data_IF_364080750945
#
_entry.id   IF_364080750945
#
_cell.length_a   1.000
_cell.length_b   1.000
_cell.length_c   1.000
_cell.angle_alpha   90.00
_cell.angle_beta   90.00
_cell.angle_gamma   90.00
#
_symmetry.space_group_name_H-M   'P 1'
#
loop_
_entity.id
_entity.type
_entity.pdbx_description
1 polymer ?
#
# COMPACT_ATOMS: atom_id res chain seq x y z
N UNK A 1 -18.44 11.03 17.62
CA UNK A 1 -18.26 10.38 18.35
C UNK A 1 -17.35 10.95 19.51
N UNK A 2 -15.80 11.17 18.94
CA UNK A 2 -15.18 11.26 20.23
C UNK A 2 -15.13 12.95 21.02
N UNK A 3 -15.73 13.74 19.73
CA UNK A 3 -15.87 15.49 20.33
C UNK A 3 -17.47 15.40 21.53
N UNK A 4 -17.62 14.17 21.49
CA UNK A 4 -18.83 14.19 23.18
C UNK A 4 -18.21 13.76 24.48
N UNK A 5 -16.35 13.70 24.91
CA UNK A 5 -15.68 13.24 25.50
C UNK A 5 -15.04 13.98 25.66
N UNK A 6 -14.45 14.42 27.20
CA UNK A 6 -13.60 15.61 27.67
C UNK A 6 -12.43 15.14 27.27
N UNK A 7 -12.00 13.75 28.11
CA UNK A 7 -10.94 13.15 28.14
C UNK A 7 -10.48 12.19 27.10
N UNK A 8 -9.65 11.93 26.34
CA UNK A 8 -9.37 11.06 25.24
C UNK A 8 -7.96 10.88 25.60
N UNK A 9 -8.34 9.40 25.75
CA UNK A 9 -6.82 8.34 25.94
C UNK A 9 -6.17 7.59 25.38
N UNK A 10 -5.49 7.60 24.48
CA UNK A 10 -5.32 6.58 23.23
C UNK A 10 -4.12 4.93 23.93
N UNK A 11 -4.60 3.70 24.02
CA UNK A 11 -4.23 2.60 24.20
C UNK A 11 -3.01 2.48 22.79
N UNK A 12 -2.10 2.47 23.46
CA UNK A 12 -1.05 1.87 21.94
C UNK A 12 -0.40 3.46 22.08
N UNK A 13 1.25 3.48 21.92
CA UNK A 13 1.86 4.41 22.03
C UNK A 13 2.70 3.99 20.32
N UNK A 14 2.94 2.70 19.69
CA UNK A 14 3.60 2.38 18.72
C UNK A 14 2.39 2.87 17.14
N UNK A 15 3.14 2.19 16.07
CA UNK A 15 3.02 2.86 15.13
C UNK A 15 1.25 2.74 14.76
N UNK A 16 0.75 2.20 15.28
CA UNK A 16 -1.10 2.46 15.40
C UNK A 16 -1.53 3.32 16.16
N UNK A 17 -1.32 3.68 17.55
CA UNK A 17 -1.64 4.83 18.32
C UNK A 17 -1.36 5.83 17.35
N UNK A 18 0.22 6.10 16.80
CA UNK A 18 0.99 7.08 16.24
C UNK A 18 -0.38 7.94 15.10
N UNK A 19 -0.73 6.87 14.40
CA UNK A 19 -1.92 6.77 13.25
C UNK A 19 -3.12 7.36 13.65
N UNK A 20 -3.67 6.54 15.07
CA UNK A 20 -5.21 7.48 15.62
C UNK A 20 -4.67 8.45 16.21
N UNK A 21 -3.87 9.18 16.38
CA UNK A 21 -3.70 10.92 17.04
C UNK A 21 -3.11 11.07 15.70
N UNK A 22 -2.61 11.17 14.67
CA UNK A 22 -2.42 11.58 13.34
C UNK A 22 -4.45 11.58 12.88
N UNK A 23 -4.98 10.87 12.89
CA UNK A 23 -6.21 10.57 12.00
C UNK A 23 -7.15 11.89 13.28
N UNK A 24 -6.84 12.05 14.68
CA UNK A 24 -7.40 12.63 15.40
C UNK A 24 -6.86 14.17 15.29
N UNK A 25 -6.04 14.17 15.47
CA UNK A 25 -5.89 15.81 14.59
C UNK A 25 -6.27 16.44 13.57
N UNK A 26 -6.23 15.87 12.34
CA UNK A 26 -7.04 16.03 11.00
C UNK A 26 -8.31 16.35 11.51
N UNK A 27 -9.19 15.51 12.56
CA UNK A 27 -10.45 15.92 13.06
C UNK A 27 -10.24 16.88 13.93
N UNK A 28 -9.13 18.07 14.42
CA UNK A 28 -9.15 18.66 15.60
C UNK A 28 -9.95 17.95 16.82
N UNK A 29 -9.36 17.01 17.07
CA UNK A 29 -9.40 16.14 18.50
C UNK A 29 -8.05 15.78 19.29
N UNK A 30 -8.13 16.56 20.14
CA UNK A 30 -6.88 16.34 21.27
C UNK A 30 -6.91 15.03 21.93
N UNK A 31 -6.16 14.18 22.33
CA UNK A 31 -5.75 13.49 23.26
C UNK A 31 -4.64 13.62 24.51
N UNK A 32 -5.46 13.65 25.59
CA UNK A 32 -4.55 13.49 26.83
C UNK A 32 -3.16 12.75 26.82
N UNK A 33 -3.14 11.92 26.48
CA UNK A 33 -1.75 11.13 26.66
C UNK A 33 -2.32 9.80 25.89
N UNK A 34 -1.14 9.00 25.72
CA UNK A 34 -0.81 7.41 24.96
C UNK A 34 -1.10 6.96 26.72
N UNK A 35 -1.33 5.35 26.72
CA UNK A 35 -0.84 4.55 27.77
C UNK A 35 -0.76 3.18 27.12
N UNK A 36 0.16 2.39 27.57
CA UNK A 36 0.88 0.84 27.09
C UNK A 36 0.52 0.04 28.08
N UNK A 37 1.06 -1.16 27.69
CA UNK A 37 1.66 -1.92 28.79
C UNK A 37 2.39 -2.10 29.46
N UNK A 38 4.17 -1.89 28.66
CA UNK A 38 5.17 -1.71 29.85
C UNK A 38 5.70 -0.38 28.65
N UNK A 39 6.30 0.62 29.22
CA UNK A 39 7.22 1.46 28.53
C UNK A 39 8.54 0.64 28.60
N UNK A 40 9.28 -0.06 29.42
CA UNK A 40 10.23 -0.07 29.03
C UNK A 40 10.56 -1.39 28.41
N UNK A 41 9.75 -2.46 28.01
CA UNK A 41 9.74 -3.53 27.28
C UNK A 41 9.70 -2.97 25.83
N UNK A 42 9.05 -2.86 26.05
CA UNK A 42 8.70 -1.93 24.37
C UNK A 42 9.50 -0.63 23.90
N UNK A 43 10.44 -0.14 24.83
CA UNK A 43 11.24 0.43 24.05
C UNK A 43 10.62 1.87 23.66
N UNK A 44 9.54 2.83 24.77
CA UNK A 44 8.64 3.31 23.80
C UNK A 44 9.20 4.65 24.55
N UNK A 45 9.17 5.82 23.87
CA UNK A 45 9.25 7.25 24.73
C UNK A 45 8.37 7.26 25.20
N UNK A 46 9.04 8.62 26.68
CA UNK A 46 7.74 8.52 27.78
C UNK A 46 7.15 9.97 27.46
N UNK A 47 7.69 10.84 26.04
CA UNK A 47 7.06 11.80 25.38
C UNK A 47 6.72 11.71 23.98
N UNK A 48 5.59 11.18 23.06
CA UNK A 48 5.31 11.48 21.63
C UNK A 48 4.87 12.97 21.40
N UNK A 49 5.75 13.04 20.67
CA UNK A 49 4.86 14.78 20.22
C UNK A 49 4.30 15.57 21.14
N UNK A 50 4.87 15.80 22.19
CA UNK A 50 5.13 16.62 23.63
C UNK A 50 3.34 16.06 24.54
N UNK A 51 3.21 14.85 24.06
CA UNK A 51 2.07 14.13 24.41
C UNK A 51 2.71 12.92 25.71
N UNK A 52 2.08 13.24 27.25
CA UNK A 52 2.80 11.92 27.86
C UNK A 52 2.52 10.53 27.51
N UNK A 53 3.45 9.28 27.57
CA UNK A 53 2.90 7.76 27.97
C UNK A 53 3.01 7.54 28.93
N UNK A 54 2.05 6.56 29.34
CA UNK A 54 2.20 6.20 30.90
C UNK A 54 2.03 4.74 30.58
N UNK A 55 2.88 3.80 31.25
CA UNK A 55 2.14 2.57 31.88
C UNK A 55 0.97 2.28 32.04
N UNK A 56 0.26 1.17 31.95
CA UNK A 56 -1.23 1.63 31.99
C UNK A 56 -1.43 1.04 34.01
N UNK A 57 -0.77 0.93 34.37
CA UNK A 57 -0.11 0.45 36.13
C UNK A 57 -0.47 1.70 37.16
N UNK A 58 0.74 2.64 36.19
CA UNK A 58 0.85 4.07 36.53
C UNK A 58 -0.15 5.36 36.14
N UNK A 59 -1.00 4.86 35.23
CA UNK A 59 -2.06 5.66 34.79
C UNK A 59 -2.86 6.75 35.53
N UNK A 60 -2.87 7.94 35.45
CA UNK A 60 -3.04 8.73 36.25
C UNK A 60 -4.81 8.71 36.31
N UNK A 61 -5.81 7.82 36.43
CA UNK A 61 -6.75 7.67 36.44
C UNK A 61 -7.18 8.81 37.13
N UNK A 62 -7.66 9.98 37.16
CA UNK A 62 -8.14 10.72 38.48
C UNK A 62 -9.48 10.72 38.70
N UNK A 63 -9.96 11.42 39.44
CA UNK A 63 -11.52 11.46 39.96
C UNK A 63 -12.16 12.13 38.90
N UNK A 64 -11.77 13.07 38.03
CA UNK A 64 -12.38 13.39 36.99
C UNK A 64 -12.52 12.89 36.18
N UNK A 65 -11.89 11.64 35.65
CA UNK A 65 -12.14 11.00 34.42
C UNK A 65 -12.96 9.76 35.18
N UNK A 66 -14.11 10.05 34.66
CA UNK A 66 -15.44 9.28 34.28
C UNK A 66 -15.80 8.23 33.37
N UNK A 67 -16.41 7.26 33.20
CA UNK A 67 -17.34 6.10 32.08
C UNK A 67 -17.87 7.07 31.58
N UNK A 68 -18.17 8.22 31.95
CA UNK A 68 -19.21 9.13 30.55
C UNK A 68 -18.44 10.57 30.52
N UNK A 69 -17.48 10.50 30.64
CA UNK A 69 -16.33 11.68 29.99
C UNK A 69 -15.01 11.56 29.25
N UNK A 70 -14.64 9.95 30.02
CA UNK A 70 -13.66 9.34 29.02
C UNK A 70 -13.61 8.67 28.22
N UNK A 71 -12.85 8.57 26.97
CA UNK A 71 -13.25 7.89 25.89
C UNK A 71 -11.64 7.17 25.80
N UNK A 72 -11.21 5.82 25.83
CA UNK A 72 -10.13 5.26 25.37
C UNK A 72 -10.22 4.28 24.37
N UNK A 73 -9.03 5.02 23.15
CA UNK A 73 -9.20 4.55 21.78
C UNK A 73 -8.34 3.25 21.80
N UNK A 74 -8.55 2.24 21.74
CA UNK A 74 -7.40 0.99 21.73
C UNK A 74 -6.54 1.07 20.53
N UNK A 75 -5.81 1.60 20.23
CA UNK A 75 -4.70 1.43 18.51
C UNK A 75 -3.66 1.39 18.54
N UNK A 76 -3.87 -0.72 18.53
CA UNK A 76 -3.15 -1.63 18.46
C UNK A 76 -3.19 -1.97 17.58
N UNK A 77 -2.65 -3.42 16.82
CA UNK A 77 -2.67 -4.79 16.43
C UNK A 77 -3.83 -5.58 16.78
N UNK A 78 -4.65 -5.86 15.63
CA UNK A 78 -6.06 -7.02 16.40
C UNK A 78 -5.41 -7.95 16.65
N UNK A 79 -4.66 -8.47 16.81
CA UNK A 79 -4.22 -9.86 17.94
C UNK A 79 -3.99 -9.78 18.88
N UNK A 80 -3.68 -8.34 19.87
CA UNK A 80 -3.63 -7.44 21.19
C UNK A 80 -4.93 -7.57 21.74
N UNK A 81 -5.90 -6.84 20.41
CA UNK A 81 -7.37 -5.81 21.18
C UNK A 81 -8.26 -6.75 22.14
N UNK A 82 -8.39 -7.52 21.83
CA UNK A 82 -8.84 -8.87 23.19
C UNK A 82 -8.16 -8.83 24.47
N UNK A 83 -7.26 -9.12 24.20
CA UNK A 83 -6.13 -8.50 25.75
C UNK A 83 -6.18 -7.42 26.18
N UNK A 84 -5.52 -6.50 25.40
CA UNK A 84 -5.94 -5.42 25.99
C UNK A 84 -6.93 -4.34 26.60
N UNK A 85 -8.00 -5.09 25.68
CA UNK A 85 -9.53 -4.42 26.41
C UNK A 85 -10.01 -5.47 27.92
N UNK A 86 -9.97 -6.51 27.39
CA UNK A 86 -9.86 -7.04 29.02
C UNK A 86 -8.74 -6.53 29.47
N UNK A 87 -7.78 -6.68 30.17
CA UNK A 87 -6.75 -5.72 30.71
C UNK A 87 -7.27 -4.42 31.09
N UNK A 88 -7.80 -3.40 30.09
CA UNK A 88 -8.33 -2.02 30.51
C UNK A 88 -9.27 -2.22 31.18
N UNK A 89 -10.42 -3.07 31.35
CA UNK A 89 -11.69 -3.11 32.32
C UNK A 89 -11.02 -3.96 33.81
N UNK A 90 -10.19 -5.14 33.45
CA UNK A 90 -9.88 -5.39 34.89
C UNK A 90 -8.62 -3.93 35.99
N UNK A 91 -8.46 -3.28 35.00
CA UNK A 91 -7.32 -1.96 35.82
C UNK A 91 -7.99 -0.94 36.30
N UNK A 92 -9.65 -0.64 35.10
CA UNK A 92 -9.94 0.90 35.69
C UNK A 92 -11.61 0.35 35.91
N UNK A 93 -12.23 -0.57 35.34
CA UNK A 93 -13.44 -1.17 35.53
C UNK A 93 -14.47 -0.93 34.15
N UNK A 94 -15.15 -1.77 34.71
CA UNK A 94 -16.20 -2.66 33.28
C UNK A 94 -16.85 -1.87 32.94
N UNK A 95 -17.54 -0.33 33.15
CA UNK A 95 -17.88 0.40 32.72
C UNK A 95 -17.01 1.90 31.54
N UNK A 96 -15.65 1.45 31.07
CA UNK A 96 -15.01 1.96 30.27
C UNK A 96 -15.71 2.19 28.83
N UNK A 97 -15.76 3.48 28.29
CA UNK A 97 -16.17 3.83 27.19
C UNK A 97 -14.46 3.07 25.95
N UNK A 98 -15.41 2.29 25.95
CA UNK A 98 -13.82 1.92 24.62
C UNK A 98 -14.38 1.76 22.99
N UNK A 99 -13.56 2.95 22.57
CA UNK A 99 -13.47 2.86 20.60
C UNK A 99 -12.37 1.78 20.48
N UNK A 100 -12.32 0.45 19.70
CA UNK A 100 -11.21 -0.14 19.20
C UNK A 100 -11.37 0.43 17.86
N UNK A 101 -10.32 1.48 17.58
CA UNK A 101 -9.41 1.71 16.36
C UNK A 101 -8.80 0.96 15.32
N UNK A 102 -9.89 -0.11 14.92
CA UNK A 102 -9.24 -0.70 14.12
C UNK A 102 -8.84 -0.13 12.43
N UNK A 103 -7.73 -0.21 12.29
CA UNK A 103 -7.59 0.07 10.89
C UNK A 103 -7.98 -0.87 9.91
N UNK A 104 -9.21 -0.51 9.88
CA UNK A 104 -9.28 -0.71 8.16
C UNK A 104 -8.36 -0.40 7.23
N UNK A 105 -7.80 -1.27 6.73
CA UNK A 105 -6.82 -0.28 6.05
C UNK A 105 -6.64 -0.59 4.23
N UNK A 106 -8.13 0.32 4.71
CA UNK A 106 -8.37 1.54 3.22
C UNK A 106 -7.33 2.06 2.71
N UNK A 107 -7.70 1.41 1.72
CA UNK A 107 -6.35 2.44 0.68
C UNK A 107 -4.94 1.37 0.69
N UNK A 108 -4.93 0.51 1.81
CA UNK A 108 -3.58 -0.31 1.91
C UNK A 108 -3.51 -1.19 0.76
N UNK A 109 -2.69 -1.35 -0.03
CA UNK A 109 -2.06 -2.71 -1.11
C UNK A 109 -1.15 -2.74 -1.17
N UNK A 110 -0.81 -3.86 -1.82
CA UNK A 110 0.30 -4.82 -2.00
C UNK A 110 0.56 -5.07 -3.70
N UNK A 111 1.45 -4.15 -4.34
CA UNK A 111 1.46 -4.51 -6.03
C UNK A 111 2.18 -5.89 -5.92
N UNK A 112 2.30 -6.69 -6.83
CA UNK A 112 2.29 -8.05 -7.15
C UNK A 112 3.52 -8.48 -8.54
N UNK A 113 4.68 -8.07 -8.44
CA UNK A 113 5.59 -8.12 -8.98
C UNK A 113 5.77 -9.92 -9.37
N UNK A 114 4.94 -10.35 -10.38
CA UNK A 114 4.81 -11.84 -10.93
C UNK A 114 6.25 -12.61 -11.30
N UNK A 115 6.71 -11.47 -12.32
CA UNK A 115 8.36 -11.82 -13.00
C UNK A 115 9.09 -10.94 -12.86
N UNK A 116 10.55 -10.95 -12.76
CA UNK A 116 11.52 -10.18 -13.12
C UNK A 116 11.65 -10.22 -14.29
N UNK A 117 12.02 -9.21 -14.78
CA UNK A 117 12.24 -8.71 -16.37
C UNK A 117 11.00 -8.58 -17.19
N UNK A 118 10.35 -7.74 -17.82
CA UNK A 118 9.44 -7.22 -18.73
C UNK A 118 9.93 -7.05 -20.17
N UNK A 119 8.69 -7.88 -21.11
CA UNK A 119 9.75 -7.68 -22.49
C UNK A 119 9.27 -6.81 -23.15
N UNK A 120 7.59 -5.82 -22.37
CA UNK A 120 7.10 -5.13 -22.88
C UNK A 120 7.87 -3.52 -23.34
N UNK A 121 8.96 -3.60 -22.05
CA UNK A 121 9.81 -2.61 -22.13
C UNK A 121 9.18 -0.98 -22.75
N UNK A 122 8.31 -0.71 -21.75
CA UNK A 122 7.57 1.06 -22.49
C UNK A 122 8.55 1.38 -21.83
N UNK A 123 8.50 3.06 -22.82
CA UNK A 123 9.14 4.13 -23.06
C UNK A 123 9.46 4.68 -21.38
N UNK A 124 8.32 5.05 -20.56
CA UNK A 124 8.52 5.26 -19.58
C UNK A 124 8.59 4.71 -18.16
N UNK A 125 9.44 3.31 -18.40
CA UNK A 125 9.34 2.27 -17.49
C UNK A 125 10.71 2.39 -17.48
N UNK A 126 11.33 2.20 -16.20
CA UNK A 126 13.07 2.23 -15.36
C UNK A 126 13.60 1.20 -15.40
N UNK A 127 12.53 0.07 -16.15
CA UNK A 127 13.11 -1.79 -16.48
C UNK A 127 14.63 -1.68 -15.81
N UNK A 128 15.36 -1.21 -16.85
CA UNK A 128 16.82 -1.99 -16.65
C UNK A 128 17.36 -1.03 -15.25
N UNK A 129 17.12 -0.20 -14.47
CA UNK A 129 17.21 0.18 -13.28
C UNK A 129 16.87 -1.31 -11.98
N UNK A 130 15.80 -1.55 -12.46
CA UNK A 130 15.36 -2.82 -11.61
C UNK A 130 15.89 -3.72 -11.78
N UNK A 131 16.28 -4.51 -13.23
CA UNK A 131 17.02 -5.82 -13.34
C UNK A 131 18.60 -5.42 -13.01
N UNK A 132 18.76 -4.60 -12.84
CA UNK A 132 20.44 -4.33 -12.36
C UNK A 132 20.46 -4.33 -11.12
N UNK A 133 19.39 -4.21 -10.20
CA UNK A 133 19.70 -3.99 -8.66
C UNK A 133 19.56 -5.41 -8.10
N UNK A 134 17.79 -5.68 -8.95
CA UNK A 134 17.55 -7.07 -8.22
C UNK A 134 18.68 -8.20 -8.86
N UNK A 135 18.87 -8.43 -9.71
CA UNK A 135 19.99 -9.54 -10.04
C UNK A 135 20.97 -9.56 -9.97
N UNK A 136 21.50 -8.41 -9.29
CA UNK A 136 22.67 -8.22 -8.69
C UNK A 136 22.84 -8.67 -7.06
N UNK A 137 21.79 -9.12 -6.73
CA UNK A 137 21.43 -9.41 -5.20
C UNK A 137 21.24 -11.02 -5.19
N UNK A 138 22.02 -11.55 -4.40
CA UNK A 138 22.39 -13.24 -4.23
C UNK A 138 20.48 -14.15 -4.33
N UNK A 139 19.42 -13.32 -4.03
CA UNK A 139 18.54 -13.94 -3.75
C UNK A 139 17.53 -13.84 -4.23
N UNK A 140 17.63 -13.27 -5.90
CA UNK A 140 16.83 -13.03 -6.90
C UNK A 140 16.10 -14.00 -7.95
N UNK A 141 15.23 -14.11 -7.96
CA UNK A 141 14.10 -15.01 -8.32
C UNK A 141 13.39 -14.67 -9.49
N UNK A 142 13.80 -15.07 -10.80
CA UNK A 142 12.81 -14.65 -12.02
C UNK A 142 11.56 -14.71 -11.70
N UNK A 143 10.74 -15.75 -11.76
CA UNK A 143 9.53 -15.97 -11.47
C UNK A 143 8.79 -16.46 -9.88
N UNK A 144 7.66 -15.92 -9.76
CA UNK A 144 6.80 -16.40 -8.31
C UNK A 144 6.19 -17.48 -8.99
N UNK A 145 5.80 -18.40 -8.36
CA UNK A 145 5.32 -20.00 -8.40
C UNK A 145 3.92 -19.47 -7.72
N UNK A 146 2.84 -20.49 -7.98
CA UNK A 146 1.71 -20.31 -7.39
C UNK A 146 1.87 -20.69 -5.91
N UNK A 147 2.38 -21.74 -6.18
CA UNK A 147 2.42 -22.35 -4.30
C UNK A 147 3.34 -21.65 -3.27
N UNK A 148 4.42 -20.81 -3.86
CA UNK A 148 5.31 -19.54 -3.26
C UNK A 148 4.27 -18.23 -2.75
N UNK A 149 3.52 -18.32 -3.91
CA UNK A 149 2.53 -16.59 -3.55
C UNK A 149 1.10 -17.26 -2.83
N UNK A 150 1.36 -18.72 -2.64
CA UNK A 150 -0.03 -19.12 -1.53
C UNK A 150 0.04 -19.08 -0.23
N UNK A 151 1.36 -18.98 0.23
CA UNK A 151 2.35 -19.23 1.08
C UNK A 151 2.39 -18.05 1.67
N UNK A 152 3.27 -16.71 0.90
CA UNK A 152 3.08 -15.70 0.84
C UNK A 152 1.64 -14.59 1.24
N UNK A 153 0.83 -15.20 0.54
CA UNK A 153 -0.53 -14.44 0.82
C UNK A 153 -1.32 -14.89 2.11
N UNK A 154 -1.01 -15.55 2.50
CA UNK A 154 -1.12 -16.06 4.34
C UNK A 154 -0.78 -15.51 5.16
N UNK A 155 0.00 -14.75 4.84
CA UNK A 155 0.58 -13.85 5.62
C UNK A 155 0.14 -11.92 5.46
N UNK A 156 -0.25 -11.20 4.75
CA UNK A 156 -1.61 -10.44 4.04
C UNK A 156 -2.46 -10.30 4.57
N UNK A 157 -3.05 -9.36 5.80
CA UNK A 157 -4.69 -9.25 6.18
C UNK A 157 -5.28 -9.27 4.64
N UNK A 158 -6.44 -10.25 5.04
CA UNK A 158 -7.78 -9.70 3.97
C UNK A 158 -8.10 -8.00 3.70
N UNK A 159 -7.76 -7.49 4.22
CA UNK A 159 -8.32 -5.92 4.55
C UNK A 159 -7.43 -5.31 3.38
N UNK A 160 -5.85 -5.99 3.16
CA UNK A 160 -4.65 -5.16 2.47
C UNK A 160 -5.27 -5.22 0.54
N UNK A 161 -5.83 -4.63 0.03
CA UNK A 161 -5.63 -4.37 -1.71
C UNK A 161 -4.24 -5.46 -2.13
N UNK A 162 -4.74 -6.25 -2.84
CA UNK A 162 -3.40 -6.97 -3.92
C UNK A 162 -4.08 -6.31 -5.37
N UNK A 163 -2.69 -5.97 -5.58
CA UNK A 163 -2.63 -5.26 -7.08
C UNK A 163 -1.79 -6.37 -7.87
N UNK A 164 -2.47 -6.98 -8.71
CA UNK A 164 -1.19 -7.35 -10.10
C UNK A 164 -0.85 -6.26 -10.80
N UNK A 165 0.78 -6.18 -10.55
CA UNK A 165 1.27 -5.08 -11.20
C UNK A 165 2.71 -5.24 -10.73
N UNK A 166 3.47 -3.94 -10.06
CA UNK A 166 4.65 -4.31 -9.53
C UNK A 166 5.58 -3.78 -10.92
N UNK A 167 6.66 -4.04 -10.87
CA UNK A 167 7.62 -3.73 -11.54
C UNK A 167 8.10 -4.37 -13.36
N UNK A 168 6.90 -5.06 -13.63
CA UNK A 168 6.13 -5.74 -14.80
C UNK A 168 4.71 -6.29 -15.32
N UNK A 169 4.96 -6.84 -16.52
CA UNK A 169 3.40 -7.09 -16.85
C UNK A 169 3.27 -8.67 -16.21
N UNK A 170 1.58 -8.42 -15.47
CA UNK A 170 1.55 -9.71 -14.72
C UNK A 170 1.13 -10.87 -15.39
N UNK A 171 0.53 -10.74 -16.82
CA UNK A 171 0.58 -11.68 -17.37
C UNK A 171 1.81 -12.83 -18.43
N UNK A 172 3.17 -11.68 -18.19
CA UNK A 172 4.32 -12.32 -18.30
C UNK A 172 4.53 -13.88 -17.70
N UNK A 173 3.42 -14.33 -16.35
CA UNK A 173 3.69 -15.46 -15.57
C UNK A 173 2.77 -16.27 -15.86
N UNK A 174 3.01 -17.18 -16.53
CA UNK A 174 1.40 -18.54 -16.59
C UNK A 174 0.69 -18.57 -15.78
N UNK A 175 1.35 -18.97 -14.33
CA UNK A 175 0.60 -19.02 -13.19
C UNK A 175 -0.28 -17.63 -12.63
N UNK A 176 -0.14 -16.69 -13.22
CA UNK A 176 -1.05 -15.04 -12.90
C UNK A 176 -2.63 -15.25 -12.62
N UNK A 177 -2.74 -16.26 -13.82
CA UNK A 177 -4.41 -16.22 -13.03
C UNK A 177 -4.87 -17.21 -12.23
N UNK A 178 -4.07 -17.95 -12.29
CA UNK A 178 -4.71 -19.24 -10.98
C UNK A 178 -4.16 -17.78 -9.75
N UNK A 179 -3.15 -16.78 -9.51
CA UNK A 179 -2.82 -15.97 -8.23
C UNK A 179 -3.98 -15.23 -8.24
N UNK A 180 -4.73 -14.77 -9.27
CA UNK A 180 -5.67 -13.72 -9.03
C UNK A 180 -6.70 -14.25 -9.02
N UNK A 181 -7.37 -15.84 -9.27
CA UNK A 181 -8.59 -16.47 -8.40
C UNK A 181 -8.49 -16.79 -7.46
N UNK A 182 -7.09 -17.20 -6.81
CA UNK A 182 -6.74 -17.98 -5.92
C UNK A 182 -6.81 -16.64 -4.45
N UNK A 183 -6.21 -15.41 -4.88
CA UNK A 183 -6.57 -14.26 -4.08
C UNK A 183 -8.12 -13.78 -3.86
N UNK A 184 -8.91 -13.61 -4.88
CA UNK A 184 -10.37 -13.74 -4.98
C UNK A 184 -11.08 -14.17 -4.00
N UNK A 185 -10.16 -15.34 -4.51
CA UNK A 185 -11.53 -16.55 -3.27
C UNK A 185 -11.00 -16.33 -2.07
N UNK A 186 -9.69 -15.81 -1.71
CA UNK A 186 -9.32 -15.52 -0.04
C UNK A 186 -9.91 -14.28 0.29
N UNK A 187 -10.65 -13.78 -0.52
CA UNK A 187 -11.62 -12.67 0.30
C UNK A 187 -10.82 -11.08 0.49
N UNK A 188 -9.80 -11.37 -0.19
CA UNK A 188 -9.10 -10.13 -0.42
C UNK A 188 -9.64 -8.94 -2.12
N UNK A 189 -9.98 -7.79 -2.03
CA UNK A 189 -9.95 -6.93 -3.47
C UNK A 189 -8.46 -7.02 -3.84
N UNK A 190 -9.40 -7.09 -5.10
CA UNK A 190 -8.34 -7.48 -6.45
C UNK A 190 -8.11 -6.67 -7.60
N UNK A 191 -6.84 -5.51 -7.93
CA UNK A 191 -6.96 -5.13 -8.99
C UNK A 191 -5.81 -5.25 -9.97
N UNK A 192 -5.92 -5.75 -11.20
CA UNK A 192 -4.83 -5.73 -12.24
C UNK A 192 -4.54 -4.56 -12.82
N UNK A 193 -3.51 -4.23 -12.92
CA UNK A 193 -2.86 -2.96 -13.85
C UNK A 193 -2.11 -3.99 -15.15
N UNK A 194 -2.43 -3.59 -16.42
CA UNK A 194 -2.07 -4.80 -17.30
C UNK A 194 -1.85 -4.34 -18.69
N UNK A 195 -0.37 -4.16 -19.23
CA UNK A 195 -0.79 -3.85 -20.90
C UNK A 195 -1.41 -4.81 -21.77
N UNK A 196 -2.11 -5.61 -21.16
CA UNK A 196 -2.67 -6.69 -22.09
C UNK A 196 -1.88 -7.93 -22.43
N UNK A 197 -0.06 -7.21 -22.97
CA UNK A 197 0.53 -8.34 -23.11
C UNK A 197 0.47 -9.80 -22.54
N UNK A 198 0.12 -10.57 -23.53
CA UNK A 198 0.00 -12.44 -22.75
C UNK A 198 -0.99 -12.28 -21.76
N UNK A 199 -2.41 -11.42 -22.20
CA UNK A 199 -3.67 -11.92 -21.95
C UNK A 199 -4.49 -12.31 -22.97
N UNK A 200 -5.29 -13.27 -22.52
CA UNK A 200 -6.09 -14.25 -23.74
C UNK A 200 -8.04 -13.56 -23.23
N UNK A 201 -8.69 -14.35 -24.31
CA UNK A 201 -10.03 -14.53 -24.29
C UNK A 201 -10.70 -15.55 -23.08
N UNK A 202 -9.76 -16.48 -23.24
CA UNK A 202 -9.55 -17.67 -22.09
C UNK A 202 -9.63 -16.86 -20.52
N UNK A 203 -8.07 -16.28 -20.49
CA UNK A 203 -8.06 -15.80 -19.53
C UNK A 203 -9.45 -14.68 -18.82
N UNK A 204 -9.35 -14.03 -20.06
CA UNK A 204 -10.60 -12.77 -19.40
C UNK A 204 -11.58 -13.54 -19.28
N UNK A 205 -12.38 -14.17 -19.63
CA UNK A 205 -13.65 -15.19 -19.09
C UNK A 205 -13.52 -15.72 -17.83
N UNK A 206 -12.31 -15.99 -17.16
CA UNK A 206 -12.11 -16.96 -15.96
C UNK A 206 -12.19 -15.71 -14.95
N UNK A 207 -11.34 -14.65 -15.19
CA UNK A 207 -10.74 -13.45 -14.33
C UNK A 207 -11.65 -12.21 -13.97
N UNK A 208 -12.40 -12.16 -15.14
CA UNK A 208 -13.24 -10.61 -15.39
C UNK A 208 -13.89 -10.56 -14.29
N UNK A 209 -14.95 -11.06 -13.45
CA UNK A 209 -15.87 -11.03 -12.71
C UNK A 209 -14.96 -11.07 -11.45
N UNK A 210 -13.61 -11.29 -11.09
CA UNK A 210 -12.69 -11.54 -9.66
C UNK A 210 -12.04 -10.32 -9.85
N UNK A 211 -11.89 -8.97 -10.32
CA UNK A 211 -11.26 -8.41 -10.14
C UNK A 211 -11.45 -6.74 -11.05
N UNK A 212 -10.63 -5.68 -10.59
CA UNK A 212 -11.08 -4.86 -11.33
C UNK A 212 -9.83 -4.11 -12.27
N UNK A 213 -9.84 -4.04 -13.47
CA UNK A 213 -8.83 -3.44 -14.30
C UNK A 213 -8.66 -2.04 -14.30
N UNK A 214 -7.18 -1.92 -14.29
CA UNK A 214 -6.51 -0.60 -15.07
C UNK A 214 -5.61 -1.22 -16.14
N UNK A 215 -6.29 -0.61 -17.44
CA UNK A 215 -5.35 -0.72 -18.58
C UNK A 215 -4.25 0.24 -18.87
N UNK A 216 -3.23 -0.64 -19.07
CA UNK A 216 -2.39 0.54 -19.34
C UNK A 216 -1.99 0.45 -21.03
N UNK A 217 -2.59 1.50 -21.60
CA UNK A 217 -2.79 0.85 -23.35
C UNK A 217 -1.42 1.77 -23.92
N UNK A 218 -1.33 1.21 -25.11
CA UNK A 218 0.06 2.01 -26.12
C UNK A 218 -0.57 3.14 -26.43
N UNK A 219 0.04 4.48 -26.49
CA UNK A 219 -0.13 5.32 -27.14
C UNK A 219 0.38 5.15 -29.28
N UNK A 220 0.71 6.28 -29.98
CA UNK A 220 0.88 6.33 -30.93
C UNK A 220 2.13 5.88 -30.75
N UNK A 221 3.20 6.36 -29.81
CA UNK A 221 4.35 6.34 -30.00
C UNK A 221 4.90 5.27 -30.08
N UNK A 222 4.01 4.40 -29.16
CA UNK A 222 4.58 2.98 -28.44
C UNK A 222 4.73 1.99 -29.21
N UNK A 223 5.63 1.33 -29.48
CA UNK A 223 5.91 0.57 -30.45
C UNK A 223 6.32 -0.73 -29.84
N UNK A 224 6.17 -0.91 -28.68
CA UNK A 224 6.77 -2.33 -28.38
C UNK A 224 5.61 -3.14 -27.59
N UNK A 225 4.85 -2.67 -28.67
CA UNK A 225 3.46 -3.50 -28.26
C UNK A 225 2.86 -3.57 -29.52
N UNK A 226 2.64 -4.83 -30.05
CA UNK A 226 1.61 -5.49 -31.42
C UNK A 226 0.44 -5.35 -30.80
N UNK A 227 -0.14 -4.41 -31.98
CA UNK A 227 -1.49 -4.06 -31.57
C UNK A 227 -1.86 -5.32 -32.83
N UNK A 228 -2.39 -6.50 -32.89
CA UNK A 228 -2.50 -7.71 -33.34
C UNK A 228 -4.24 -7.57 -33.41
N UNK A 229 -4.64 -8.39 -34.24
CA UNK A 229 -6.27 -8.90 -33.93
C UNK A 229 -6.28 -9.25 -32.96
N UNK A 230 -5.30 -10.51 -32.17
CA UNK A 230 -5.64 -11.02 -30.81
C UNK A 230 -6.17 -9.81 -29.86
N UNK A 231 -5.14 -9.23 -29.57
CA UNK A 231 -4.80 -8.32 -29.12
C UNK A 231 -6.15 -6.91 -28.78
N UNK A 232 -6.50 -7.05 -30.37
CA UNK A 232 -8.14 -5.67 -30.47
C UNK A 232 -9.26 -6.86 -29.58
N UNK A 233 -9.15 -7.78 -30.03
CA UNK A 233 -10.20 -9.10 -29.87
C UNK A 233 -9.99 -9.23 -28.27
N UNK A 234 -9.01 -8.95 -27.48
CA UNK A 234 -9.27 -9.11 -25.84
C UNK A 234 -9.81 -7.70 -25.70
N UNK A 235 -9.37 -6.76 -26.49
CA UNK A 235 -9.58 -5.26 -25.58
C UNK A 235 -11.15 -5.23 -26.09
N UNK A 236 -12.07 -5.82 -27.31
CA UNK A 236 -13.27 -5.61 -27.00
C UNK A 236 -14.03 -6.41 -26.04
N UNK A 237 -13.65 -7.75 -25.81
CA UNK A 237 -14.28 -7.90 -24.84
C UNK A 237 -14.13 -8.00 -23.43
N UNK A 238 -13.34 -7.25 -23.13
CA UNK A 238 -12.88 -6.24 -22.03
C UNK A 238 -13.89 -5.35 -22.07
N UNK A 239 -14.29 -4.62 -23.08
CA UNK A 239 -15.09 -3.62 -23.20
C UNK A 239 -17.09 -3.89 -23.03
N UNK A 240 -17.04 -5.32 -23.99
CA UNK A 240 -18.47 -6.27 -23.78
C UNK A 240 -18.29 -6.62 -22.40
N UNK A 241 -17.62 -7.07 -21.64
CA UNK A 241 -18.16 -7.28 -20.20
C UNK A 241 -18.31 -6.14 -19.94
N UNK A 242 -17.52 -5.43 -19.46
CA UNK A 242 -17.70 -4.04 -18.94
C UNK A 242 -18.73 -3.42 -18.83
N UNK A 243 -19.39 -3.16 -20.18
CA UNK A 243 -20.91 -2.98 -20.06
C UNK A 243 -22.18 -3.08 -18.97
N UNK A 244 -21.44 -4.61 -18.82
CA UNK A 244 -22.44 -5.11 -17.42
C UNK A 244 -22.18 -5.06 -16.54
N UNK A 245 -20.56 -5.40 -16.05
CA UNK A 245 -20.46 -5.36 -14.90
C UNK A 245 -18.82 -4.31 -15.04
N UNK A 246 -18.95 -3.08 -14.28
CA UNK A 246 -18.44 -2.05 -14.40
C UNK A 246 -16.58 -2.42 -14.01
N UNK A 247 -16.29 -3.18 -14.46
CA UNK A 247 -15.19 -3.99 -13.73
C UNK A 247 -13.65 -2.61 -14.21
N UNK A 248 -13.65 -2.38 -15.54
CA UNK A 248 -12.26 -1.36 -16.28
C UNK A 248 -12.81 -0.09 -15.21
N UNK A 249 -12.01 0.27 -14.53
CA UNK A 249 -12.00 1.36 -13.71
C UNK A 249 -11.03 3.09 -14.26
N UNK A 250 -10.08 2.52 -14.65
CA UNK A 250 -9.57 3.79 -16.13
C UNK A 250 -8.70 3.17 -16.92
N UNK A 251 -7.95 4.02 -17.84
CA UNK A 251 -7.40 3.55 -18.77
C UNK A 251 -5.82 4.68 -18.91
N UNK A 252 -4.79 4.41 -18.33
CA UNK A 252 -3.43 4.74 -18.48
C UNK A 252 -2.79 4.53 -19.57
N UNK A 253 -2.52 6.18 -20.29
CA UNK A 253 -1.77 6.04 -21.41
C UNK A 253 -0.88 7.45 -21.15
N UNK A 254 0.70 6.95 -20.33
CA UNK A 254 1.61 7.35 -19.81
C UNK A 254 2.12 8.78 -21.09
N UNK A 255 2.26 9.90 -21.04
CA UNK A 255 2.75 10.82 -21.84
C UNK A 255 2.20 10.79 -23.87
N UNK A 256 1.13 10.33 -23.84
CA UNK A 256 0.23 10.34 -24.82
C UNK A 256 -1.07 10.09 -25.02
N UNK A 257 -1.38 10.59 -26.02
CA UNK A 257 -3.32 9.58 -26.66
C UNK A 257 -3.07 8.32 -26.89
N UNK A 258 -4.54 7.92 -26.72
CA UNK A 258 -4.09 5.96 -27.07
C UNK A 258 -4.40 6.18 -28.67
N UNK A 259 -3.52 5.16 -28.81
CA UNK A 259 -3.10 4.80 -30.05
C UNK A 259 -4.59 4.92 -30.95
N UNK A 260 -4.60 4.94 -32.46
CA UNK A 260 -5.48 5.30 -33.50
C UNK A 260 -6.41 4.31 -33.65
N UNK A 261 -5.41 2.83 -33.66
CA UNK A 261 -6.00 1.50 -33.91
C UNK A 261 -7.19 1.12 -33.08
N UNK A 262 -6.79 1.75 -31.73
CA UNK A 262 -7.26 1.15 -30.29
C UNK A 262 -8.81 2.16 -30.10
N UNK A 263 -8.33 3.55 -30.65
CA UNK A 263 -9.48 4.03 -29.91
C UNK A 263 -11.14 4.14 -30.29
N UNK A 264 -11.38 3.09 -32.11
CA UNK A 264 -12.31 3.29 -32.16
C UNK A 264 -13.52 2.33 -30.90
N UNK A 265 -12.74 1.31 -30.05
CA UNK A 265 -12.80 0.04 -29.28
C UNK A 265 -12.96 0.41 -27.91
N UNK A 266 -12.68 1.96 -27.65
CA UNK A 266 -12.45 2.27 -26.65
C UNK A 266 -14.43 2.98 -26.00
N UNK A 267 -14.48 2.79 -24.93
CA UNK A 267 -15.83 3.26 -24.69
C UNK A 267 -15.38 4.63 -23.60
N UNK A 268 -16.38 5.71 -23.96
CA UNK A 268 -16.57 7.31 -23.77
C UNK A 268 -16.70 7.41 -21.81
N UNK A 269 -17.40 6.05 -21.54
CA UNK A 269 -17.25 6.16 -20.15
C UNK A 269 -16.35 6.03 -19.02
N UNK A 270 -15.27 5.47 -20.04
CA UNK A 270 -14.21 4.91 -19.11
C UNK A 270 -13.55 6.24 -19.36
N UNK A 271 -12.53 6.42 -18.19
CA UNK A 271 -11.56 7.18 -17.86
C UNK A 271 -10.18 7.79 -18.38
N UNK A 272 -9.50 8.08 -19.31
CA UNK A 272 -8.74 8.15 -19.78
C UNK A 272 -7.58 9.16 -19.01
N UNK A 273 -6.26 8.79 -18.36
CA UNK A 273 -5.13 9.05 -17.73
C UNK A 273 -3.64 9.28 -18.24
N UNK A 274 -3.80 10.27 -18.55
CA UNK A 274 -2.34 10.44 -19.15
C UNK A 274 -1.41 10.97 -18.77
N UNK A 275 -1.31 10.79 -17.36
CA UNK A 275 -0.42 11.28 -16.42
C UNK A 275 1.02 10.18 -16.39
N UNK A 276 1.84 11.40 -16.40
CA UNK A 276 3.55 10.64 -16.73
C UNK A 276 4.41 11.11 -15.54
N UNK A 277 4.47 10.02 -14.71
CA UNK A 277 5.77 10.58 -13.65
C UNK A 277 7.33 10.10 -13.53
N UNK A 278 8.03 11.00 -13.60
CA UNK A 278 9.47 10.48 -13.29
C UNK A 278 9.88 9.48 -12.56
N UNK A 279 9.57 8.85 -12.14
CA UNK A 279 9.31 7.49 -11.21
C UNK A 279 9.97 7.96 -10.22
N UNK A 280 10.25 9.39 -9.52
CA UNK A 280 11.08 9.53 -8.49
C UNK A 280 12.45 10.12 -8.91
N UNK A 281 12.89 10.41 -10.46
CA UNK A 281 13.89 10.37 -11.23
C UNK A 281 14.26 9.59 -12.38
N UNK A 282 13.94 8.46 -12.12
CA UNK A 282 14.22 7.17 -12.68
C UNK A 282 14.33 7.33 -14.17
N UNK A 283 13.42 8.09 -14.45
CA UNK A 283 12.84 8.54 -15.67
C UNK A 283 12.91 10.28 -16.39
N UNK A 284 13.67 10.47 -17.68
CA UNK A 284 13.49 11.56 -18.06
C UNK A 284 12.33 12.07 -18.73
N UNK A 285 11.61 11.08 -19.13
CA UNK A 285 10.44 12.28 -19.18
C UNK A 285 9.16 12.18 -17.84
N UNK A 286 8.20 12.77 -17.85
CA UNK A 286 7.25 12.93 -16.70
C UNK A 286 7.69 14.03 -15.68
N UNK A 287 6.72 14.18 -14.86
CA UNK A 287 6.45 15.52 -13.74
C UNK A 287 7.99 15.67 -12.95
N UNK A 288 8.97 16.63 -12.73
CA UNK A 288 10.04 16.13 -12.07
C UNK A 288 9.60 16.83 -10.94
N UNK A 289 10.25 16.38 -9.49
CA UNK A 289 9.60 16.88 -8.20
C UNK A 289 11.20 16.83 -8.00
N UNK A 290 11.17 18.09 -6.73
CA UNK A 290 12.11 18.13 -5.76
C UNK A 290 11.83 19.01 -4.59
N UNK A 291 11.93 18.32 -3.43
CA UNK A 291 11.49 18.54 -2.36
C UNK A 291 13.28 18.45 -1.01
N UNK A 292 12.79 19.40 -0.01
CA UNK A 292 14.21 19.25 1.13
C UNK A 292 13.35 19.19 2.30
N UNK A 293 14.06 18.93 3.17
CA UNK A 293 13.89 18.80 4.61
C UNK A 293 12.85 17.58 5.01
N UNK A 294 11.56 17.59 6.17
CA UNK A 294 10.77 17.06 6.53
C UNK A 294 9.92 16.56 5.31
N UNK A 295 9.84 15.18 5.48
CA UNK A 295 8.84 14.90 4.36
C UNK A 295 7.46 13.85 4.70
N UNK A 296 6.49 13.72 4.17
CA UNK A 296 5.92 12.73 4.49
C UNK A 296 4.96 12.66 3.04
N UNK A 297 4.35 11.46 2.64
CA UNK A 297 4.10 11.06 1.64
C UNK A 297 2.44 11.01 1.71
N UNK A 298 1.63 11.63 0.44
CA UNK A 298 0.50 12.25 0.49
C UNK A 298 -0.75 10.93 0.44
N UNK A 299 -0.45 9.75 0.15
CA UNK A 299 -0.75 8.50 -0.35
C UNK A 299 -0.54 7.58 0.90
N UNK A 300 0.04 7.65 2.21
CA UNK A 300 0.18 6.48 2.92
C UNK A 300 0.48 7.18 4.20
N UNK A 301 0.99 8.64 4.25
CA UNK A 301 1.40 9.38 5.41
C UNK A 301 2.59 8.77 6.12
N UNK A 302 2.61 8.44 6.91
CA UNK A 302 4.11 7.69 7.76
C UNK A 302 3.47 5.90 7.96
N UNK A 303 2.45 5.41 6.68
CA UNK A 303 1.70 4.07 7.21
C UNK A 303 2.63 2.87 6.47
N UNK A 304 3.47 3.30 5.57
CA UNK A 304 4.31 2.33 4.45
C UNK A 304 3.48 1.48 4.08
N UNK A 305 2.00 1.55 3.82
CA UNK A 305 2.01 0.70 3.23
C UNK A 305 0.66 0.54 1.88
N UNK A 306 1.67 1.00 1.14
CA UNK A 306 1.64 0.84 -0.30
C UNK A 306 2.45 0.55 -1.34
N UNK A 307 2.85 -0.82 -0.93
CA UNK A 307 4.54 -1.66 -1.30
C UNK A 307 4.30 -2.40 -2.52
N UNK A 308 5.13 -2.77 -3.01
CA UNK A 308 5.81 -3.85 -3.92
C UNK A 308 6.14 -4.94 -3.31
N UNK A 309 6.00 -5.94 -3.91
CA UNK A 309 6.29 -6.97 -3.69
C UNK A 309 7.02 -8.00 -4.72
N UNK A 310 8.66 -8.27 -4.66
CA UNK A 310 8.85 -8.89 -5.59
C UNK A 310 9.15 -11.13 -5.70
N UNK A 311 9.28 -11.20 -6.49
CA UNK A 311 9.24 -12.54 -6.94
C UNK A 311 9.63 -13.12 -5.82
N UNK A 312 11.07 -12.92 -4.82
CA UNK A 312 11.82 -13.52 -4.15
C UNK A 312 11.08 -12.93 -2.54
N UNK A 313 9.93 -12.56 -2.83
CA UNK A 313 8.62 -12.02 -1.60
C UNK A 313 9.47 -10.63 -0.63
N UNK A 314 10.42 -10.41 -1.31
CA UNK A 314 10.90 -9.24 -0.65
C UNK A 314 9.76 -7.55 -0.60
N UNK A 315 9.79 -7.63 0.27
CA UNK A 315 8.54 -6.01 0.39
C UNK A 315 9.04 -5.18 0.32
N UNK A 316 9.22 -4.48 -1.22
CA UNK A 316 9.73 -2.77 -0.98
C UNK A 316 8.90 -1.90 -0.69
N UNK A 317 9.59 -0.64 -0.39
CA UNK A 317 8.70 0.64 0.05
C UNK A 317 7.63 0.79 -0.65
N UNK A 318 8.04 1.14 -1.82
CA UNK A 318 6.53 1.69 -3.04
C UNK A 318 7.27 1.08 -4.05
N UNK A 319 6.06 1.72 -5.05
CA UNK A 319 6.02 1.72 -6.95
C UNK A 319 7.36 2.66 -6.87
N UNK A 320 7.87 3.10 -6.23
CA UNK A 320 8.19 4.39 -7.12
C UNK A 320 9.99 4.03 -7.01
N UNK A 321 10.21 3.07 -5.50
CA UNK A 321 11.88 2.50 -5.69
C UNK A 321 11.95 1.59 -6.34
N UNK A 322 12.53 1.49 -7.66
CA UNK A 322 12.85 1.03 -8.92
C UNK A 322 14.22 0.48 -8.77
N UNK A 323 15.52 1.74 -8.01
CA UNK A 323 16.60 0.99 -7.46
C UNK A 323 16.62 0.04 -6.05
N UNK A 324 15.38 -0.41 -5.94
CA UNK A 324 15.32 -1.46 -4.80
C UNK A 324 16.32 -0.83 -3.08
N UNK A 325 15.96 0.26 -2.73
CA UNK A 325 16.56 1.22 -2.17
C UNK A 325 16.18 1.17 -0.35
N UNK A 326 15.20 0.61 -0.46
CA UNK A 326 14.30 0.62 0.58
C UNK A 326 13.67 -1.47 1.30
N UNK A 327 13.93 -2.19 1.01
CA UNK A 327 13.41 -3.22 1.51
C UNK A 327 12.97 -3.28 2.75
N UNK A 328 11.76 -2.99 2.98
CA UNK A 328 11.05 -3.36 4.12
C UNK A 328 11.17 -4.53 5.00
N UNK A 329 11.35 -5.81 4.29
CA UNK A 329 11.14 -7.07 4.79
C UNK A 329 11.12 -8.54 3.84
N UNK A 330 10.76 -9.50 4.14
CA UNK A 330 10.37 -10.31 3.33
C UNK A 330 8.70 -10.93 3.82
N UNK A 331 8.45 -11.59 2.91
CA UNK A 331 6.79 -11.97 3.22
C UNK A 331 6.76 -13.28 3.06
N UNK A 332 7.57 -13.89 2.76
CA UNK A 332 8.44 -15.51 3.00
C UNK A 332 8.45 -16.12 4.66
N UNK A 333 9.06 -14.83 5.24
CA UNK A 333 9.92 -14.79 6.76
C UNK A 333 8.68 -14.11 7.88
N UNK A 334 7.94 -13.16 7.37
CA UNK A 334 7.36 -13.45 8.53
C UNK A 334 5.60 -12.45 8.21
N UNK A 335 4.95 -11.92 8.81
CA UNK A 335 3.73 -11.17 7.99
C UNK A 335 3.39 -9.76 8.17
N UNK A 336 2.93 -9.16 7.08
CA UNK A 336 2.93 -7.96 6.69
C UNK A 336 2.74 -6.57 7.72
N UNK A 337 2.45 -7.04 8.71
CA UNK A 337 1.93 -6.64 10.15
C UNK A 337 3.57 -6.31 10.88
N UNK A 338 3.87 -7.77 10.73
CA UNK A 338 5.19 -7.75 11.65
C UNK A 338 6.52 -6.43 10.77
N UNK A 339 6.21 -6.70 9.14
CA UNK A 339 7.75 -5.84 8.51
C UNK A 339 6.86 -4.34 8.88
N UNK A 340 5.79 -4.21 8.98
CA UNK A 340 5.24 -2.62 9.00
C UNK A 340 5.69 -2.35 10.53
N UNK A 341 5.81 -3.04 11.10
CA UNK A 341 5.83 -2.49 12.88
C UNK A 341 7.73 -2.45 13.27
N UNK A 342 8.26 -3.35 12.31
CA UNK A 342 9.59 -3.45 12.59
C UNK A 342 10.49 -2.58 12.33
N UNK A 343 11.53 -2.37 13.23
CA UNK A 343 12.83 -1.36 13.10
C UNK A 343 12.87 -0.56 11.99
N UNK A 344 13.17 -1.77 10.99
CA UNK A 344 13.64 -0.94 9.51
C UNK A 344 12.85 0.30 9.56
N UNK A 345 11.45 -0.44 9.50
CA UNK A 345 10.20 0.66 9.07
C UNK A 345 9.86 1.75 9.45
N UNK A 346 10.37 1.78 11.31
CA UNK A 346 10.62 2.61 11.71
C UNK A 346 11.90 4.01 11.43
N UNK A 347 12.82 3.04 10.94
CA UNK A 347 13.72 3.62 10.80
C UNK A 347 13.51 4.70 9.42
N UNK A 348 13.10 4.08 8.37
CA UNK A 348 12.59 4.69 7.48
C UNK A 348 11.54 6.12 7.35
N UNK A 349 10.73 5.34 8.28
CA UNK A 349 9.94 6.86 8.68
C UNK A 349 10.77 7.49 9.29
N UNK A 350 11.41 7.63 10.11
CA UNK A 350 12.78 8.54 10.97
C UNK A 350 13.57 9.10 9.68
N UNK A 351 14.04 8.85 8.80
CA UNK A 351 14.48 9.38 7.76
C UNK A 351 14.00 10.39 7.21
N UNK A 352 12.42 10.04 6.36
CA UNK A 352 11.55 10.72 5.95
C UNK A 352 11.30 11.97 6.77
N UNK A 353 11.05 12.26 7.98
CA UNK A 353 10.91 12.93 9.28
C UNK A 353 11.88 13.72 9.12
N UNK A 354 13.37 13.35 8.83
CA UNK A 354 14.06 14.17 9.32
C UNK A 354 14.95 15.12 8.35
N UNK A 355 13.90 14.40 7.18
CA UNK A 355 14.15 15.44 6.00
C UNK A 355 15.91 14.79 5.24
N UNK A 356 16.20 13.44 5.28
CA UNK A 356 17.53 12.74 4.59
C UNK A 356 17.59 13.26 3.75
N UNK A 357 18.55 13.70 3.31
CA UNK A 357 18.75 14.14 1.94
C UNK A 357 18.61 13.01 1.11
N UNK A 358 19.06 12.27 0.06
CA UNK A 358 19.10 11.12 -0.34
C UNK A 358 18.07 10.08 -0.90
N UNK A 359 16.89 10.62 -0.11
CA UNK A 359 15.40 9.14 0.05
C UNK A 359 14.91 10.05 -1.67
N UNK A 360 14.52 8.53 -1.68
CA UNK A 360 13.61 8.59 -2.75
C UNK A 360 12.32 9.42 -2.63
N UNK A 361 11.55 9.60 -2.02
CA UNK A 361 10.93 10.80 -1.18
C UNK A 361 11.62 12.24 -1.93
N UNK A 362 12.71 12.78 -2.22
CA UNK A 362 13.47 14.30 -2.35
C UNK A 362 12.70 14.00 -3.55
N UNK A 363 12.51 13.09 -4.62
CA UNK A 363 11.69 13.25 -5.95
C UNK A 363 10.76 12.74 -6.42
N UNK A 364 9.88 12.34 -5.41
CA UNK A 364 8.32 11.71 -6.02
C UNK A 364 7.73 12.55 -5.82
N UNK A 365 6.78 12.48 -6.76
CA UNK A 365 5.54 13.38 -7.22
C UNK A 365 4.35 13.14 -5.93
N UNK A 366 4.45 12.57 -5.03
CA UNK A 366 3.79 11.91 -4.16
C UNK A 366 4.17 12.39 -2.71
N UNK A 367 5.52 13.42 -2.32
CA UNK A 367 6.13 13.81 -1.22
C UNK A 367 5.41 15.18 -0.83
N UNK A 368 5.43 15.50 0.29
CA UNK A 368 4.68 16.55 0.64
C UNK A 368 5.76 17.13 1.56
N UNK A 369 6.49 18.44 1.88
CA UNK A 369 7.14 19.24 2.64
C UNK A 369 6.07 19.12 4.02
N UNK A 370 6.88 18.61 4.86
CA UNK A 370 6.10 19.07 6.05
C UNK A 370 6.17 20.69 6.94
N UNK A 371 5.59 21.80 6.68
CA UNK A 371 6.05 23.16 7.52
C UNK A 371 5.76 22.80 9.00
N UNK A 372 7.21 22.98 9.78
CA UNK A 372 7.48 23.00 10.47
C UNK A 372 5.97 23.91 11.55
#
# INVERSE_FOLDING_TARGET
MAKQYEYIVVYGAGVWGRYCKEFLDNCHITIECFVVSNIRENNIDVLINNIPVYDIKDFPYSAEMTSQNTLFIVAVSDKYVNEICTNLKMIIGDKLNIYIYSRKMKNSYIGITTVAGCRVNCSYCPQEVFLKKYYGSNNAQQRLSLSEYQKILSNIPTEVQINFAGFSEPFLNDECKEMILYTAKKGHYVQIFTTMVGLTKEIIEEIFGHADFILHLPGNDETNIAIDDVYIDCLKLLFEKNKIDRRIKYISVPGGGINSKLAPYISSDVTIDSYCMDRAGNVEQGIKSEYSGSLTCMRTYNRLDQNVMLPNGDLILCCQDWELRYVLGNLKDTTYIDILESKNADKIRKEMASGKEDMICCKCNYAIELID
#
